data_IF_460099647488
#
_entry.id   IF_460099647488
#
_cell.length_a   1.000
_cell.length_b   1.000
_cell.length_c   1.000
_cell.angle_alpha   90.00
_cell.angle_beta   90.00
_cell.angle_gamma   90.00
#
_symmetry.space_group_name_H-M   'P 1'
#
loop_
_entity.id
_entity.type
_entity.pdbx_description
1 polymer ?
#
# COMPACT_ATOMS: atom_id res chain seq x y z
N UNK A 1 -20.48 -60.58 4.74
CA UNK A 1 -20.44 -59.01 5.70
C UNK A 1 -20.09 -57.85 5.05
N UNK A 2 -20.50 -57.13 5.07
CA UNK A 2 -20.37 -55.61 4.67
C UNK A 2 -19.92 -54.96 5.60
N UNK A 3 -18.34 -55.05 5.72
CA UNK A 3 -17.46 -54.21 7.07
C UNK A 3 -18.61 -52.26 6.49
N UNK A 4 -18.96 -51.84 7.48
CA UNK A 4 -19.18 -50.43 7.86
C UNK A 4 -17.98 -49.61 7.85
N UNK A 5 -17.76 -48.86 6.37
CA UNK A 5 -17.08 -47.86 6.49
C UNK A 5 -17.09 -46.67 7.33
N UNK A 6 -16.56 -46.57 8.82
CA UNK A 6 -16.60 -45.46 9.18
C UNK A 6 -16.48 -44.26 8.20
N UNK A 7 -17.41 -43.70 8.56
CA UNK A 7 -17.40 -42.05 7.96
C UNK A 7 -16.25 -41.24 9.02
N UNK A 8 -15.28 -41.09 9.02
CA UNK A 8 -14.16 -40.17 9.72
C UNK A 8 -15.20 -38.91 10.09
N UNK A 9 -15.25 -37.79 11.26
CA UNK A 9 -16.01 -37.11 11.47
C UNK A 9 -14.95 -35.85 10.83
N UNK A 10 -16.32 -35.28 10.24
CA UNK A 10 -15.88 -33.75 9.09
C UNK A 10 -15.06 -32.70 10.44
N UNK A 11 -14.12 -32.75 10.29
CA UNK A 11 -12.96 -31.78 11.14
C UNK A 11 -13.62 -30.73 11.57
N UNK A 12 -13.84 -30.27 12.52
CA UNK A 12 -14.63 -28.93 12.88
C UNK A 12 -14.26 -27.75 12.42
N UNK A 13 -14.90 -27.00 11.62
CA UNK A 13 -14.22 -25.59 10.90
C UNK A 13 -13.11 -24.98 11.60
N UNK A 14 -12.04 -24.88 11.29
CA UNK A 14 -10.96 -24.26 12.34
C UNK A 14 -11.25 -22.62 12.50
N UNK A 15 -11.39 -22.36 13.59
CA UNK A 15 -11.54 -20.80 14.40
C UNK A 15 -11.38 -19.77 12.89
N UNK A 16 -12.00 -18.72 12.77
CA UNK A 16 -12.14 -17.70 11.74
C UNK A 16 -11.23 -16.97 11.63
N UNK A 17 -10.29 -16.63 10.89
CA UNK A 17 -9.10 -15.84 11.42
C UNK A 17 -9.60 -14.64 11.42
N UNK A 18 -9.44 -13.33 12.28
CA UNK A 18 -10.13 -12.39 12.94
C UNK A 18 -9.54 -11.18 11.60
N UNK A 19 -9.91 -10.09 11.35
CA UNK A 19 -8.98 -9.23 10.50
C UNK A 19 -9.60 -8.20 11.26
N UNK A 20 -8.15 -6.88 11.34
CA UNK A 20 -8.76 -5.40 11.75
C UNK A 20 -8.41 -5.15 10.44
N UNK A 21 -9.45 -3.56 9.99
CA UNK A 21 -8.80 -3.23 8.71
C UNK A 21 -8.73 -1.48 9.54
N UNK A 22 -7.31 -1.24 8.72
CA UNK A 22 -7.02 -0.13 8.71
C UNK A 22 -7.46 1.23 7.63
N UNK A 23 -7.75 2.44 7.90
CA UNK A 23 -8.53 3.50 7.13
C UNK A 23 -7.76 4.78 7.54
N UNK A 24 -6.66 5.01 6.83
CA UNK A 24 -6.39 6.80 7.79
C UNK A 24 -7.22 7.61 6.24
N UNK A 25 -7.62 8.57 7.41
CA UNK A 25 -8.09 9.82 6.35
C UNK A 25 -7.80 10.97 6.85
N UNK A 26 -7.95 12.46 5.75
CA UNK A 26 -8.13 13.94 6.32
C UNK A 26 -8.69 14.50 5.53
N UNK A 27 -9.96 15.29 5.87
CA UNK A 27 -10.64 16.15 4.75
C UNK A 27 -11.32 15.25 4.20
N UNK A 28 -11.77 13.96 4.02
CA UNK A 28 -12.33 13.11 3.10
C UNK A 28 -14.20 12.39 3.37
N UNK A 29 -14.64 12.88 4.10
CA UNK A 29 -15.82 12.47 4.87
C UNK A 29 -16.95 11.83 3.31
N UNK A 30 -17.12 12.25 2.50
CA UNK A 30 -17.98 11.55 1.06
C UNK A 30 -17.07 10.25 0.80
N UNK A 31 -15.85 10.31 0.91
CA UNK A 31 -14.83 9.12 0.17
C UNK A 31 -14.85 8.46 1.16
N UNK A 32 -14.67 8.49 2.64
CA UNK A 32 -14.72 7.55 3.61
C UNK A 32 -15.97 6.70 4.02
N UNK A 33 -17.35 7.74 3.92
CA UNK A 33 -18.50 7.28 3.99
C UNK A 33 -18.73 5.94 3.26
N UNK A 34 -18.22 6.28 1.93
CA UNK A 34 -18.12 5.30 0.50
C UNK A 34 -17.40 4.16 1.28
N UNK A 35 -15.93 4.03 1.60
CA UNK A 35 -15.27 3.50 2.04
C UNK A 35 -15.59 2.74 3.25
N UNK A 36 -16.67 2.94 4.42
CA UNK A 36 -17.28 2.11 5.20
C UNK A 36 -18.47 1.46 5.00
N UNK A 37 -19.42 1.94 4.18
CA UNK A 37 -20.39 1.22 3.50
C UNK A 37 -20.04 0.23 2.40
N UNK A 38 -18.43 0.10 2.11
CA UNK A 38 -17.96 -1.49 1.14
C UNK A 38 -17.63 -2.18 2.18
N UNK A 39 -17.19 -1.56 3.37
CA UNK A 39 -16.47 -2.71 4.66
C UNK A 39 -17.58 -3.28 5.13
N UNK A 40 -18.92 -2.27 5.77
CA UNK A 40 -20.12 -3.11 5.95
C UNK A 40 -21.09 -4.04 5.46
N UNK A 41 -20.65 -4.18 4.09
CA UNK A 41 -21.17 -5.44 2.56
C UNK A 41 -20.45 -6.13 2.66
N UNK A 42 -19.08 -6.40 3.36
CA UNK A 42 -18.18 -7.29 3.06
C UNK A 42 -19.20 -8.88 3.62
N UNK A 43 -18.74 -10.00 2.53
CA UNK A 43 -19.05 -11.08 2.98
C UNK A 43 -18.68 -12.09 4.54
N UNK A 44 -17.06 -11.35 4.86
CA UNK A 44 -17.28 -11.71 5.91
C UNK A 44 -16.71 -10.19 6.70
N UNK A 45 -17.79 -10.02 7.85
CA UNK A 45 -17.55 -8.58 8.60
C UNK A 45 -15.92 -9.02 9.41
N UNK A 46 -15.12 -7.57 9.13
CA UNK A 46 -14.46 -7.21 10.12
C UNK A 46 -14.25 -6.96 11.30
N UNK A 47 -13.51 -7.97 11.95
CA UNK A 47 -13.95 -7.49 13.95
C UNK A 47 -13.63 -6.31 14.78
N UNK A 48 -13.01 -5.21 13.74
CA UNK A 48 -12.65 -3.65 13.86
C UNK A 48 -12.41 -3.41 12.41
N UNK A 49 -12.87 -2.17 12.49
CA UNK A 49 -12.64 -0.75 11.22
C UNK A 49 -12.04 0.50 12.44
N UNK A 50 -10.58 0.15 12.11
CA UNK A 50 -9.87 1.47 13.08
C UNK A 50 -9.34 2.87 12.14
N UNK A 51 -10.40 3.50 12.01
CA UNK A 51 -10.52 4.60 11.27
C UNK A 51 -9.48 5.87 11.74
N UNK A 52 -8.20 6.45 11.35
CA UNK A 52 -7.06 6.91 11.67
C UNK A 52 -7.60 8.37 11.40
N UNK A 53 -7.78 9.20 12.23
CA UNK A 53 -7.92 11.18 11.83
C UNK A 53 -6.81 11.80 12.33
N UNK A 54 -6.61 13.07 11.87
CA UNK A 54 -6.09 14.09 12.17
C UNK A 54 -6.75 14.84 13.62
N UNK A 55 -6.32 15.13 14.02
CA UNK A 55 -6.33 16.17 15.20
C UNK A 55 -7.16 17.52 15.03
N UNK A 56 -6.58 18.00 13.78
CA UNK A 56 -7.31 19.15 13.02
C UNK A 56 -8.67 18.88 12.51
N UNK A 57 -9.01 17.60 12.46
CA UNK A 57 -9.76 17.36 10.78
C UNK A 57 -10.93 17.54 12.00
N UNK A 58 -11.97 18.27 12.53
CA UNK A 58 -12.94 18.06 13.14
C UNK A 58 -14.32 17.91 12.89
N UNK A 59 -14.39 18.01 11.45
CA UNK A 59 -15.74 17.47 10.55
C UNK A 59 -15.31 16.13 10.42
N UNK A 60 -14.97 15.37 10.07
CA UNK A 60 -14.44 13.88 10.33
C UNK A 60 -14.54 13.42 11.63
N UNK A 61 -14.08 13.99 12.40
CA UNK A 61 -14.75 13.39 14.06
C UNK A 61 -16.09 13.53 14.43
N UNK A 62 -16.86 14.65 13.97
CA UNK A 62 -18.18 14.60 13.86
C UNK A 62 -19.19 13.61 13.54
N UNK A 63 -18.35 13.52 12.36
CA UNK A 63 -19.10 12.07 11.46
C UNK A 63 -19.00 11.37 12.29
N UNK A 64 -18.11 11.01 12.52
CA UNK A 64 -17.17 9.31 12.79
C UNK A 64 -18.12 8.84 14.34
N UNK A 65 -18.04 10.40 14.89
CA UNK A 65 -19.14 9.79 16.55
C UNK A 65 -20.51 9.73 16.31
N UNK A 66 -21.05 10.17 14.74
CA UNK A 66 -22.52 10.17 14.60
C UNK A 66 -22.85 8.47 14.15
N UNK A 67 -21.72 7.94 13.38
CA UNK A 67 -22.08 6.58 12.51
C UNK A 67 -22.24 4.85 13.87
N UNK A 68 -22.69 4.50 13.43
CA UNK A 68 -23.21 3.30 14.41
C UNK A 68 -22.98 2.21 13.28
N UNK A 69 -21.77 1.71 13.02
CA UNK A 69 -21.88 0.37 11.82
C UNK A 69 -22.55 -0.91 12.82
N UNK A 70 -23.77 -2.21 11.81
CA UNK A 70 -23.59 -2.78 12.77
C UNK A 70 -23.16 -4.14 12.28
N UNK A 71 -22.19 -3.96 11.55
CA UNK A 71 -21.38 -5.47 10.97
C UNK A 71 -20.06 -5.53 11.71
N UNK A 72 -19.40 -4.55 12.14
CA UNK A 72 -18.39 -4.00 13.08
C UNK A 72 -17.84 -2.94 13.74
N UNK A 73 -16.77 -3.32 14.83
CA UNK A 73 -16.70 -2.51 15.88
C UNK A 73 -16.42 -1.36 15.22
N UNK A 74 -16.59 0.15 15.07
CA UNK A 74 -15.67 1.07 14.80
C UNK A 74 -14.49 2.15 15.99
N UNK A 75 -13.97 1.89 15.24
CA UNK A 75 -12.86 2.87 16.44
C UNK A 75 -12.08 4.09 16.02
N UNK A 76 -12.02 4.84 16.03
CA UNK A 76 -11.33 6.04 15.70
C UNK A 76 -9.75 6.66 17.02
N UNK A 77 -9.24 6.66 15.96
CA UNK A 77 -7.99 7.10 16.50
C UNK A 77 -7.19 8.30 15.96
N UNK A 78 -6.63 9.28 17.03
CA UNK A 78 -6.56 10.42 16.66
C UNK A 78 -4.65 10.14 16.67
N UNK A 79 -4.32 10.78 15.04
CA UNK A 79 -2.78 11.46 14.92
C UNK A 79 -2.64 12.69 14.75
N UNK A 80 -1.69 13.45 15.25
CA UNK A 80 -0.75 14.86 15.26
C UNK A 80 0.14 15.11 14.20
N UNK A 81 0.66 14.40 14.06
CA UNK A 81 1.50 14.21 12.91
C UNK A 81 1.05 13.70 11.71
N UNK A 82 1.20 14.64 11.05
CA UNK A 82 1.31 15.20 9.17
C UNK A 82 1.64 13.68 8.50
N UNK A 83 0.91 13.12 7.36
CA UNK A 83 1.51 11.89 6.66
C UNK A 83 1.15 10.51 6.95
N UNK A 84 0.88 10.00 5.95
CA UNK A 84 0.61 8.62 5.87
C UNK A 84 0.70 7.35 6.91
N UNK A 85 2.19 7.93 6.88
CA UNK A 85 3.05 6.64 7.91
C UNK A 85 2.84 6.67 9.38
N UNK A 86 2.42 7.91 9.69
CA UNK A 86 2.16 8.16 11.03
C UNK A 86 0.92 7.32 11.69
N UNK A 87 -0.25 8.12 10.61
CA UNK A 87 -1.45 7.05 10.52
C UNK A 87 -1.43 5.63 10.49
N UNK A 88 -0.82 5.17 9.37
CA UNK A 88 -0.63 3.41 9.62
C UNK A 88 -0.46 3.04 10.72
N UNK A 89 0.64 3.65 11.56
CA UNK A 89 1.24 3.09 12.37
C UNK A 89 0.47 3.63 13.76
N UNK A 90 0.25 4.43 13.74
CA UNK A 90 -1.27 4.70 14.74
C UNK A 90 -2.61 3.93 14.64
N UNK A 91 -2.84 3.17 13.34
CA UNK A 91 -3.93 2.24 13.26
C UNK A 91 -3.22 1.10 13.80
N UNK A 92 -2.20 0.82 13.17
CA UNK A 92 -1.62 -0.46 13.42
C UNK A 92 -1.46 -1.04 14.98
N UNK A 93 -1.31 0.39 15.89
CA UNK A 93 -1.26 -0.53 16.90
C UNK A 93 -2.27 -0.14 17.96
N UNK A 94 -3.03 0.11 17.13
CA UNK A 94 -4.64 0.19 17.39
C UNK A 94 -5.30 -1.42 17.56
N UNK A 95 -5.06 -2.18 16.20
CA UNK A 95 -5.44 -3.43 16.12
C UNK A 95 -5.26 -4.62 16.73
N UNK A 96 -6.53 -5.42 17.13
CA UNK A 96 -6.08 -7.09 17.70
C UNK A 96 -6.21 -7.87 16.66
N UNK A 97 -6.92 -8.04 15.28
CA UNK A 97 -6.71 -9.25 14.55
C UNK A 97 -6.19 -9.77 14.20
N UNK A 98 -5.88 -11.37 13.63
CA UNK A 98 -5.20 -12.32 13.41
C UNK A 98 -4.40 -11.37 11.88
N UNK A 99 -5.17 -10.68 11.26
CA UNK A 99 -4.60 -10.12 9.79
C UNK A 99 -5.24 -8.99 9.81
N UNK A 100 -4.34 -8.14 9.35
CA UNK A 100 -4.65 -6.69 9.74
C UNK A 100 -4.26 -5.70 8.19
N UNK A 101 -5.33 -5.77 7.61
CA UNK A 101 -5.60 -5.30 6.29
C UNK A 101 -5.88 -3.44 6.29
N UNK A 102 -5.01 -2.87 5.32
CA UNK A 102 -4.97 -1.35 5.38
C UNK A 102 -5.77 -1.31 3.65
N UNK A 103 -6.64 -0.31 3.80
CA UNK A 103 -7.22 0.37 2.71
C UNK A 103 -7.26 2.02 2.83
N UNK A 104 -7.33 2.37 1.79
CA UNK A 104 -7.29 4.54 2.08
C UNK A 104 -8.89 4.84 2.06
N UNK A 105 -9.67 5.91 2.48
CA UNK A 105 -10.43 6.08 2.74
C UNK A 105 -11.53 6.39 1.02
N UNK A 106 -10.67 6.84 -0.04
CA UNK A 106 -10.71 6.67 -1.22
C UNK A 106 -10.73 5.56 -2.17
N UNK A 107 -11.24 4.40 -1.63
CA UNK A 107 -11.59 3.39 -1.97
C UNK A 107 -12.56 2.10 -1.41
N UNK A 108 -12.91 1.29 -2.37
CA UNK A 108 -14.52 0.67 -1.72
C UNK A 108 -14.07 -0.67 -1.86
N UNK A 109 -13.59 -1.43 -1.10
CA UNK A 109 -13.44 -3.20 -1.39
C UNK A 109 -14.60 -3.70 -1.90
N UNK A 110 -14.63 -4.49 -2.14
CA UNK A 110 -15.58 -5.30 -3.20
C UNK A 110 -16.01 -6.34 -1.93
N UNK A 111 -17.14 -6.97 -2.07
CA UNK A 111 -18.13 -7.63 -1.15
C UNK A 111 -17.10 -8.58 -0.63
N UNK A 112 -16.32 -9.43 -1.85
CA UNK A 112 -15.49 -10.69 -0.90
C UNK A 112 -14.28 -10.51 -0.85
N UNK A 113 -13.66 -9.41 -0.47
CA UNK A 113 -12.58 -8.84 -0.33
C UNK A 113 -11.82 -9.44 0.70
N UNK A 114 -11.69 -9.60 2.28
CA UNK A 114 -11.71 -10.01 3.24
C UNK A 114 -11.51 -11.67 3.36
N UNK A 115 -12.92 -11.97 2.89
CA UNK A 115 -13.04 -13.50 2.70
C UNK A 115 -11.81 -14.25 1.97
N UNK A 116 -11.37 -13.46 0.56
CA UNK A 116 -10.27 -13.73 -0.47
C UNK A 116 -9.24 -13.75 0.52
N UNK A 117 -8.53 -12.56 0.87
CA UNK A 117 -7.42 -12.70 2.04
C UNK A 117 -7.00 -13.60 2.99
N UNK A 118 -8.22 -13.85 3.78
CA UNK A 118 -8.65 -14.69 4.92
C UNK A 118 -8.08 -16.58 3.79
N UNK A 119 -8.84 -16.87 2.96
CA UNK A 119 -8.72 -17.91 2.58
C UNK A 119 -7.32 -18.07 1.59
N UNK A 120 -6.43 -16.87 1.41
CA UNK A 120 -5.43 -17.17 0.89
C UNK A 120 -4.04 -17.37 2.30
N UNK A 121 -4.65 -16.97 3.42
CA UNK A 121 -3.37 -16.77 4.45
C UNK A 121 -3.89 -18.15 5.26
N UNK A 122 -4.75 -18.85 5.12
CA UNK A 122 -5.15 -19.89 5.66
C UNK A 122 -5.05 -21.16 4.59
N UNK A 123 -4.36 -20.75 3.52
CA UNK A 123 -4.26 -21.42 2.80
C UNK A 123 -2.27 -22.11 2.67
N UNK A 124 -1.63 -20.82 3.15
CA UNK A 124 0.00 -21.11 3.14
C UNK A 124 0.45 -20.25 4.47
N UNK A 125 0.73 -21.22 5.11
CA UNK A 125 1.45 -20.02 6.70
C UNK A 125 2.74 -19.38 6.47
N UNK A 126 3.46 -19.80 5.41
CA UNK A 126 4.67 -18.65 4.73
C UNK A 126 4.36 -17.18 4.23
N UNK A 127 2.48 -17.20 3.78
CA UNK A 127 2.66 -16.19 3.52
C UNK A 127 2.45 -15.24 4.44
N UNK A 128 2.84 -13.71 4.53
CA UNK A 128 3.37 -12.62 5.34
C UNK A 128 2.21 -11.56 5.02
N UNK A 129 2.16 -11.37 3.45
CA UNK A 129 1.01 -10.49 2.91
C UNK A 129 0.40 -10.80 1.53
N UNK A 130 -0.67 -10.19 1.66
CA UNK A 130 -1.77 -10.64 0.30
C UNK A 130 -2.31 -9.14 0.55
N UNK A 131 -2.47 -9.30 -1.27
CA UNK A 131 -3.15 -7.48 -1.95
C UNK A 131 -3.74 -7.63 -3.20
N UNK A 132 -4.28 -7.43 -3.56
CA UNK A 132 -5.07 -7.54 -5.47
C UNK A 132 -4.99 -6.43 -6.18
N UNK A 133 -5.60 -6.30 -7.07
CA UNK A 133 -6.40 -5.19 -8.21
C UNK A 133 -6.84 -3.79 -7.43
N UNK A 134 -6.12 -2.58 -7.81
CA UNK A 134 -6.79 -1.44 -7.23
C UNK A 134 -7.47 -1.04 -8.49
N UNK A 135 -8.99 -1.10 -9.19
CA UNK A 135 -9.47 -0.60 -10.01
C UNK A 135 -10.08 0.69 -9.96
N UNK A 136 -8.94 1.39 -10.89
CA UNK A 136 -8.31 2.80 -10.25
C UNK A 136 -9.69 3.76 -11.45
N UNK A 137 -10.42 4.71 -10.46
CA UNK A 137 -11.36 5.63 -11.18
C UNK A 137 -10.87 7.23 -11.80
N UNK A 138 -10.94 8.00 -12.87
CA UNK A 138 -10.37 8.78 -13.44
C UNK A 138 -12.13 9.46 -13.16
N UNK A 139 -12.89 9.79 -12.18
CA UNK A 139 -14.10 10.50 -12.32
C UNK A 139 -14.97 8.77 -12.36
N UNK A 140 -16.16 8.99 -13.51
CA UNK A 140 -16.59 7.58 -13.81
C UNK A 140 -15.51 7.17 -15.19
N UNK A 141 -14.83 6.98 -15.21
CA UNK A 141 -13.71 6.48 -16.39
C UNK A 141 -12.71 5.51 -15.95
N UNK A 142 -12.70 4.41 -16.33
CA UNK A 142 -12.02 3.07 -15.12
C UNK A 142 -10.76 2.82 -16.20
N UNK A 143 -9.59 2.90 -15.47
CA UNK A 143 -8.14 2.85 -16.12
C UNK A 143 -8.08 1.35 -16.42
N UNK A 144 -8.13 0.95 -18.29
CA UNK A 144 -7.95 0.51 -18.79
C UNK A 144 -6.32 -0.12 -18.97
N UNK A 145 -6.08 -1.75 -18.88
CA UNK A 145 -4.55 -1.82 -18.93
C UNK A 145 -4.62 -3.23 -18.62
N UNK A 146 -3.94 -4.48 -19.26
CA UNK A 146 -4.00 -5.74 -18.98
C UNK A 146 -2.05 -6.02 -18.73
N UNK A 147 -1.43 -6.62 -17.26
CA UNK A 147 -0.14 -6.87 -17.71
C UNK A 147 -0.16 -7.99 -16.02
N UNK A 148 0.84 -8.94 -16.50
CA UNK A 148 1.32 -9.76 -16.35
C UNK A 148 2.18 -9.69 -14.85
N UNK A 149 3.16 -8.70 -15.12
CA UNK A 149 3.98 -8.87 -14.27
C UNK A 149 3.55 -6.95 -13.65
N UNK A 150 3.52 -7.85 -12.39
CA UNK A 150 3.31 -7.00 -11.20
C UNK A 150 3.87 -6.90 -9.65
N UNK A 151 4.10 -5.75 -9.10
CA UNK A 151 4.93 -5.68 -7.76
C UNK A 151 6.31 -6.94 -7.84
N UNK A 152 7.19 -6.14 -8.70
CA UNK A 152 8.05 -6.77 -9.10
C UNK A 152 9.35 -5.90 -9.04
N UNK A 153 10.58 -6.56 -8.43
CA UNK A 153 11.13 -6.15 -8.02
C UNK A 153 12.73 -6.17 -9.10
N UNK A 154 13.03 -5.49 -10.17
CA UNK A 154 14.29 -5.90 -10.99
C UNK A 154 15.66 -6.20 -10.18
N UNK A 155 16.52 -6.91 -10.21
CA UNK A 155 17.92 -7.19 -9.68
C UNK A 155 18.52 -5.93 -9.22
N UNK A 156 18.40 -4.63 -10.00
CA UNK A 156 19.21 -3.29 -9.55
C UNK A 156 18.50 -2.63 -9.30
N UNK A 157 17.23 -2.99 -9.06
CA UNK A 157 16.42 -2.09 -7.78
C UNK A 157 15.16 -0.97 -8.73
N UNK A 158 14.68 -1.35 -10.23
CA UNK A 158 13.86 -0.62 -10.62
C UNK A 158 12.48 -1.38 -10.09
N UNK A 159 11.57 -1.31 -9.61
CA UNK A 159 10.23 -1.41 -9.55
C UNK A 159 9.38 -1.17 -10.77
N UNK A 160 8.81 -2.68 -10.65
CA UNK A 160 7.47 -2.80 -11.61
C UNK A 160 5.97 -2.29 -11.07
N UNK A 161 5.46 -1.72 -10.64
CA UNK A 161 4.13 -1.85 -9.98
C UNK A 161 3.04 -2.30 -10.68
N UNK A 162 2.20 -1.85 -11.76
CA UNK A 162 1.44 -2.59 -12.19
C UNK A 162 0.24 -3.32 -11.78
N UNK A 163 -0.11 -2.94 -10.55
CA UNK A 163 -1.12 -3.57 -9.50
C UNK A 163 -2.54 -3.09 -10.04
N UNK A 164 -2.74 -1.73 -10.65
CA UNK A 164 -4.44 -1.15 -10.97
C UNK A 164 -4.28 -2.15 -12.25
N UNK A 165 -3.65 -2.46 -12.86
CA UNK A 165 -4.06 -3.29 -14.19
C UNK A 165 -3.39 -4.34 -14.28
N UNK A 166 -2.91 -5.23 -13.24
CA UNK A 166 -2.96 -6.62 -13.43
C UNK A 166 -3.87 -7.72 -13.35
N UNK A 167 -3.42 -8.47 -14.10
CA UNK A 167 -4.29 -9.84 -14.87
C UNK A 167 -4.00 -11.06 -14.13
N UNK A 168 -4.77 -12.18 -14.76
CA UNK A 168 -3.99 -13.66 -14.41
C UNK A 168 -4.10 -14.02 -13.16
N UNK A 169 -3.49 -15.61 -12.90
CA UNK A 169 -3.39 -15.98 -11.40
C UNK A 169 -2.58 -15.40 -10.41
N UNK A 170 -3.27 -16.08 -9.21
CA UNK A 170 -2.36 -15.49 -7.90
C UNK A 170 -0.93 -15.68 -8.33
N UNK A 171 -0.14 -14.58 -7.68
CA UNK A 171 1.62 -15.33 -7.61
C UNK A 171 1.91 -14.15 -6.49
N UNK A 172 3.22 -14.74 -6.57
CA UNK A 172 4.21 -14.08 -5.21
C UNK A 172 4.67 -12.72 -5.86
N UNK A 173 4.99 -11.47 -5.43
CA UNK A 173 5.53 -10.50 -5.72
C UNK A 173 6.01 -9.86 -4.34
N UNK A 174 7.16 -8.97 -5.33
CA UNK A 174 7.87 -8.28 -4.05
C UNK A 174 7.06 -7.17 -3.06
N UNK A 175 6.58 -6.71 -3.71
CA UNK A 175 5.87 -4.87 -3.33
C UNK A 175 4.44 -5.19 -3.48
N UNK A 176 3.42 -4.56 -2.71
CA UNK A 176 1.94 -4.96 -2.71
C UNK A 176 1.85 -3.05 -2.45
N UNK A 177 0.19 -2.64 -2.54
CA UNK A 177 0.14 -1.10 -2.89
C UNK A 177 -0.92 -1.01 -1.37
N UNK A 178 -0.39 -0.01 -1.29
CA UNK A 178 -1.22 0.31 0.10
C UNK A 178 -2.69 0.30 -0.16
N UNK A 179 -3.72 0.40 -0.67
CA UNK A 179 -5.00 1.00 -0.97
C UNK A 179 -5.67 -0.47 -1.10
N UNK A 180 -4.73 -1.74 -1.30
CA UNK A 180 -5.31 -2.90 -1.02
C UNK A 180 -4.13 -3.60 -0.77
N UNK A 181 -3.30 -3.97 0.57
CA UNK A 181 -2.65 -4.69 1.52
C UNK A 181 -3.21 -5.46 2.91
N UNK A 182 -3.16 -6.30 2.75
CA UNK A 182 -3.35 -6.99 3.70
C UNK A 182 -2.02 -8.02 4.74
N UNK A 183 -1.84 -7.91 5.97
CA UNK A 183 -0.56 -8.60 6.69
C UNK A 183 -0.88 -9.50 7.84
N UNK A 184 -0.25 -10.76 7.47
CA UNK A 184 -0.35 -11.63 9.35
C UNK A 184 0.72 -10.92 10.17
N UNK A 185 -0.36 -11.09 11.38
CA UNK A 185 0.02 -10.17 12.62
C UNK A 185 1.19 -11.23 13.10
N UNK A 186 1.41 -12.64 12.86
CA UNK A 186 2.56 -12.79 13.27
C UNK A 186 4.21 -12.45 12.30
N UNK A 187 3.52 -11.88 11.17
CA UNK A 187 4.59 -11.65 10.12
C UNK A 187 5.17 -10.23 10.55
N UNK A 188 4.45 -9.07 10.76
CA UNK A 188 4.39 -7.42 11.19
C UNK A 188 4.50 -7.33 12.50
N UNK A 189 4.34 -8.58 13.54
CA UNK A 189 4.55 -7.83 14.99
C UNK A 189 5.53 -6.87 15.70
N UNK A 190 7.06 -7.18 14.89
CA UNK A 190 7.93 -6.21 14.57
C UNK A 190 8.33 -4.89 14.00
N UNK A 191 6.99 -5.13 13.44
CA UNK A 191 7.39 -4.24 12.24
C UNK A 191 6.43 -3.00 12.29
N UNK A 192 7.30 -1.48 11.64
CA UNK A 192 6.44 -0.63 11.60
C UNK A 192 6.70 0.07 10.18
N UNK A 193 5.87 1.16 9.53
CA UNK A 193 5.90 1.96 8.63
C UNK A 193 7.34 2.56 9.36
N UNK A 194 7.99 3.11 8.12
CA UNK A 194 9.63 3.61 8.57
C UNK A 194 9.18 5.44 8.54
N UNK A 195 9.58 6.08 9.47
CA UNK A 195 8.82 7.41 9.90
C UNK A 195 10.19 8.37 9.09
N UNK A 196 10.96 7.66 8.59
CA UNK A 196 12.21 8.31 7.61
C UNK A 196 11.36 8.65 6.52
N UNK A 197 10.70 8.15 6.18
CA UNK A 197 9.40 8.49 4.57
C UNK A 197 9.10 10.12 4.86
N UNK A 198 9.65 11.13 3.62
CA UNK A 198 9.35 12.34 3.16
C UNK A 198 8.04 12.36 2.79
N UNK A 199 7.12 13.19 3.06
CA UNK A 199 6.30 13.89 2.92
C UNK A 199 4.93 14.72 3.94
N UNK A 200 4.38 15.14 3.64
CA UNK A 200 2.79 15.31 4.68
C UNK A 200 1.90 14.93 4.76
N UNK A 201 1.58 13.74 3.59
CA UNK A 201 0.26 13.30 2.83
C UNK A 201 0.45 11.94 2.32
N UNK A 202 0.89 11.80 1.54
CA UNK A 202 0.85 10.16 0.64
C UNK A 202 2.59 9.61 0.71
N UNK A 203 3.21 10.41 0.81
CA UNK A 203 4.50 9.92 1.58
C UNK A 203 5.16 8.23 0.61
N UNK A 204 5.05 8.64 -0.67
CA UNK A 204 5.17 7.41 -1.74
C UNK A 204 6.34 6.54 -1.29
N UNK A 205 5.69 5.23 -1.55
CA UNK A 205 7.13 4.47 -1.23
C UNK A 205 7.01 3.77 0.02
N UNK A 206 5.98 4.15 0.76
CA UNK A 206 5.74 3.46 2.28
C UNK A 206 5.70 2.20 2.74
N UNK A 207 4.59 1.80 1.66
CA UNK A 207 4.06 0.32 1.49
C UNK A 207 5.40 -0.08 0.70
N UNK A 208 6.26 0.18 0.00
CA UNK A 208 7.52 -0.89 -0.62
C UNK A 208 8.59 -1.24 0.31
N UNK A 209 8.81 -0.09 1.16
CA UNK A 209 9.97 -0.16 2.59
C UNK A 209 9.25 -1.35 2.98
N UNK A 210 8.10 -1.19 3.42
CA UNK A 210 7.23 -2.30 4.60
C UNK A 210 7.35 -3.88 4.02
N UNK A 211 7.12 -3.95 2.89
CA UNK A 211 6.82 -5.02 2.05
C UNK A 211 8.06 -5.43 1.65
N UNK A 212 9.07 -4.75 1.47
CA UNK A 212 10.89 -5.14 1.35
C UNK A 212 10.91 -6.20 2.58
N UNK A 213 10.79 -5.37 4.04
CA UNK A 213 11.04 -5.99 5.33
C UNK A 213 10.30 -7.15 5.89
N UNK A 214 9.47 -7.52 5.32
CA UNK A 214 8.71 -9.06 5.49
C UNK A 214 9.77 -9.62 4.26
N UNK A 215 9.95 -9.55 2.68
CA UNK A 215 10.48 -10.29 2.02
C UNK A 215 11.90 -10.59 2.62
N UNK A 216 12.69 -10.06 3.42
CA UNK A 216 13.98 -10.11 4.08
C UNK A 216 13.93 -10.75 5.38
N UNK A 217 12.66 -10.96 6.05
CA UNK A 217 12.26 -11.91 6.80
C UNK A 217 12.00 -13.05 6.21
N UNK A 218 12.10 -13.85 5.45
CA UNK A 218 11.48 -14.54 4.29
C UNK A 218 10.35 -14.81 4.35
N UNK A 219 8.97 -14.10 4.58
CA UNK A 219 7.73 -13.71 3.95
C UNK A 219 7.57 -13.88 2.74
N UNK A 220 6.83 -14.61 2.06
CA UNK A 220 6.08 -14.42 1.07
C UNK A 220 4.70 -13.08 0.95
N UNK A 221 4.88 -12.50 -0.06
CA UNK A 221 3.84 -11.17 -0.66
C UNK A 221 3.27 -11.91 -1.84
N UNK A 222 1.47 -12.12 -1.86
CA UNK A 222 0.84 -12.72 -2.71
C UNK A 222 -0.21 -11.64 -3.62
N UNK A 223 -0.02 -11.52 -4.72
CA UNK A 223 -0.99 -10.41 -5.67
C UNK A 223 -2.11 -11.64 -5.71
N UNK A 224 -3.16 -11.52 -5.64
CA UNK A 224 -4.32 -11.76 -6.31
C UNK A 224 -5.00 -10.83 -6.90
N UNK A 225 -5.54 -10.97 -8.63
CA UNK A 225 -6.41 -10.06 -9.25
C UNK A 225 -7.87 -10.07 -8.94
N UNK A 226 -8.06 -11.13 -7.98
CA UNK A 226 -9.55 -11.27 -7.66
C UNK A 226 -9.77 -10.77 -5.95
N UNK A 227 -8.91 -10.19 -5.76
CA UNK A 227 -9.16 -9.20 -4.34
C UNK A 227 -9.19 -7.73 -5.09
N UNK A 228 -10.13 -7.63 -4.95
CA UNK A 228 -10.26 -6.48 -6.29
C UNK A 228 -10.75 -4.82 -4.62
N UNK A 229 -10.41 -3.93 -5.37
CA UNK A 229 -10.96 -2.50 -4.79
C UNK A 229 -11.03 -1.98 -5.29
N UNK A 230 -11.85 -1.01 -5.71
CA UNK A 230 -12.70 0.27 -6.13
C UNK A 230 -11.89 1.38 -5.49
N UNK A 231 -10.84 2.05 -6.62
CA UNK A 231 -9.81 3.41 -6.17
C UNK A 231 -10.23 4.47 -6.86
N UNK A 232 -11.24 5.13 -6.19
CA UNK A 232 -11.81 6.72 -6.96
C UNK A 232 -10.86 8.16 -6.51
N UNK A 233 -9.75 7.85 -6.52
CA UNK A 233 -8.65 8.71 -6.19
C UNK A 233 -9.26 10.04 -5.75
N UNK A 234 -9.41 9.85 -4.35
CA UNK A 234 -9.84 11.56 -3.63
C UNK A 234 -8.78 12.67 -3.73
N UNK A 235 -9.25 13.70 -3.85
CA UNK A 235 -7.92 14.80 -3.35
C UNK A 235 -7.06 14.91 -2.60
N UNK A 236 -5.79 15.37 -2.59
CA UNK A 236 -4.73 15.44 -1.90
C UNK A 236 -4.98 16.98 -0.57
N UNK A 237 -4.80 17.38 -0.26
CA UNK A 237 -4.26 18.01 0.61
C UNK A 237 -3.01 18.32 1.30
N UNK A 238 -1.98 17.80 0.58
CA UNK A 238 -0.20 17.42 0.85
C UNK A 238 0.13 18.12 -0.24
N UNK A 239 1.76 18.91 -0.49
CA UNK A 239 2.52 19.36 -1.48
C UNK A 239 2.71 17.95 -3.35
N UNK A 240 1.90 16.66 -2.92
CA UNK A 240 1.78 15.83 -4.03
C UNK A 240 0.38 15.97 -4.38
N UNK A 241 -0.10 17.05 -5.35
CA UNK A 241 -1.65 17.31 -5.81
C UNK A 241 -1.55 16.88 -7.10
N UNK A 242 -0.68 15.48 -7.70
CA UNK A 242 -1.33 14.58 -8.49
C UNK A 242 -0.99 15.33 -10.02
N UNK A 243 -1.94 16.04 -9.98
CA UNK A 243 -2.12 16.43 -11.42
C UNK A 243 -1.25 18.25 -12.09
N UNK A 244 -0.50 18.25 -10.86
CA UNK A 244 0.84 19.60 -11.32
C UNK A 244 2.21 19.21 -10.47
N UNK A 245 3.18 19.19 -11.11
CA UNK A 245 4.76 19.27 -10.84
C UNK A 245 5.31 19.86 -9.49
N UNK A 246 5.26 19.45 -8.41
CA UNK A 246 5.62 19.80 -7.78
C UNK A 246 7.45 19.25 -7.39
N UNK A 247 8.36 19.85 -6.80
CA UNK A 247 9.53 19.73 -6.88
C UNK A 247 9.92 19.09 -5.65
N UNK A 248 9.12 19.48 -4.59
CA UNK A 248 9.09 19.02 -3.20
C UNK A 248 8.84 17.71 -2.77
N UNK A 249 7.50 17.23 -3.63
CA UNK A 249 6.73 15.73 -3.76
C UNK A 249 7.66 14.90 -4.32
N UNK A 250 8.44 15.31 -5.54
CA UNK A 250 9.29 14.54 -6.24
C UNK A 250 10.39 14.18 -5.61
N UNK A 251 11.42 15.31 -5.22
CA UNK A 251 12.41 15.31 -4.52
C UNK A 251 11.71 14.09 -3.10
N UNK A 252 10.79 14.24 -2.16
CA UNK A 252 10.52 13.38 -1.34
C UNK A 252 10.12 12.02 -1.71
N UNK A 253 9.25 11.66 -2.84
CA UNK A 253 9.16 10.36 -3.18
C UNK A 253 10.27 9.77 -3.66
N UNK A 254 11.39 10.16 -4.51
CA UNK A 254 12.29 9.57 -4.25
C UNK A 254 13.38 9.46 -3.57
N UNK A 255 13.29 10.16 -2.62
CA UNK A 255 13.96 9.74 -1.62
C UNK A 255 13.47 8.79 -0.86
N UNK A 256 12.64 8.21 -0.69
CA UNK A 256 11.40 7.42 -0.10
C UNK A 256 12.02 6.08 -0.79
N UNK A 257 11.48 5.92 -2.01
CA UNK A 257 12.46 5.25 -2.89
C UNK A 257 13.89 4.46 -2.57
N UNK A 258 14.88 5.66 -2.36
CA UNK A 258 16.20 5.81 -2.46
C UNK A 258 16.47 5.19 -1.29
N UNK A 259 15.78 5.05 0.20
CA UNK A 259 16.42 4.30 1.61
C UNK A 259 15.34 3.08 1.57
N UNK A 260 14.18 2.94 1.02
CA UNK A 260 13.74 1.45 1.10
C UNK A 260 14.57 0.50 0.04
N UNK A 261 15.17 1.26 -0.97
CA UNK A 261 15.54 0.55 -2.02
C UNK A 261 17.36 0.10 -1.26
N UNK A 262 17.86 0.93 -0.46
CA UNK A 262 19.38 1.18 -0.34
C UNK A 262 19.10 0.07 1.05
N UNK A 263 18.19 -0.15 1.92
CA UNK A 263 18.12 -0.73 3.18
C UNK A 263 17.52 -1.93 2.66
N UNK A 264 16.86 -2.49 1.49
CA UNK A 264 16.80 -3.97 1.14
C UNK A 264 17.94 -4.64 0.24
N UNK A 265 18.54 -3.95 -1.05
CA UNK A 265 19.39 -4.51 -1.68
C UNK A 265 20.65 -4.82 -0.92
N UNK A 266 21.37 -6.01 -1.64
CA UNK A 266 22.75 -6.26 -1.49
C UNK A 266 23.58 -5.09 -1.65
N UNK A 267 24.69 -5.17 -1.37
CA UNK A 267 25.92 -4.17 -1.65
C UNK A 267 26.00 -3.68 -3.11
N UNK A 268 26.12 -4.95 -3.97
CA UNK A 268 26.30 -4.93 -5.32
C UNK A 268 25.21 -4.01 -6.00
N UNK A 269 24.17 -4.64 -5.76
CA UNK A 269 22.83 -3.81 -5.80
C UNK A 269 22.70 -2.73 -5.70
N UNK A 270 23.04 -2.15 -4.56
CA UNK A 270 23.03 -0.99 -4.45
C UNK A 270 23.64 -0.21 -5.18
N UNK A 271 25.37 -0.54 -5.35
CA UNK A 271 26.27 0.04 -6.23
C UNK A 271 25.28 0.23 -7.95
N UNK A 272 24.95 -0.74 -8.44
CA UNK A 272 24.04 -1.10 -9.47
C UNK A 272 22.69 0.41 -9.68
N UNK A 273 21.99 -0.28 -8.57
CA UNK A 273 20.59 0.84 -8.34
C UNK A 273 21.38 2.04 -8.62
N UNK A 274 22.23 2.77 -7.95
CA UNK A 274 22.34 4.12 -7.87
C UNK A 274 22.88 4.53 -9.18
N UNK A 275 23.98 4.22 -9.85
CA UNK A 275 24.76 4.16 -11.14
C UNK A 275 23.43 4.37 -12.03
N UNK A 276 22.40 2.87 -12.12
CA UNK A 276 21.54 2.95 -13.39
C UNK A 276 20.41 4.54 -12.93
N UNK A 277 20.02 4.54 -11.74
CA UNK A 277 19.39 5.41 -11.32
C UNK A 277 20.06 7.15 -11.72
N UNK A 278 21.20 7.27 -11.81
CA UNK A 278 21.70 8.36 -12.11
C UNK A 278 21.94 8.49 -13.70
N UNK A 279 22.10 7.63 -14.32
CA UNK A 279 22.50 7.56 -15.54
C UNK A 279 21.26 7.58 -16.79
N UNK A 280 20.57 6.69 -16.03
CA UNK A 280 19.48 5.86 -16.78
C UNK A 280 18.11 6.28 -16.24
N UNK A 281 17.81 5.94 -15.50
CA UNK A 281 16.08 6.30 -14.42
C UNK A 281 15.44 5.71 -14.91
N UNK A 282 14.14 6.11 -14.50
CA UNK A 282 12.45 5.99 -15.20
C UNK A 282 11.80 7.17 -15.65
N UNK A 283 10.88 7.44 -16.19
CA UNK A 283 10.62 8.63 -16.84
C UNK A 283 9.95 9.36 -15.53
N UNK A 284 9.81 9.06 -14.58
CA UNK A 284 8.89 9.60 -13.09
C UNK A 284 10.26 10.01 -12.48
N UNK A 285 11.53 8.74 -11.91
CA UNK A 285 12.42 9.15 -11.29
C UNK A 285 13.98 9.72 -12.23
N UNK A 286 14.27 10.60 -12.79
CA UNK A 286 14.97 10.58 -13.88
C UNK A 286 16.52 10.96 -13.81
N UNK A 287 17.08 9.82 -14.85
CA UNK A 287 18.75 9.90 -14.75
C UNK A 287 18.94 10.89 -16.06
N UNK A 288 20.56 10.94 -16.46
CA UNK A 288 20.66 11.62 -17.70
C UNK A 288 19.96 11.14 -19.03
N UNK A 289 19.67 9.93 -19.37
CA UNK A 289 19.37 9.37 -20.22
C UNK A 289 17.86 9.43 -20.76
N UNK A 290 17.30 9.32 -19.60
CA UNK A 290 16.11 9.89 -19.37
C UNK A 290 15.83 11.42 -19.38
N UNK A 291 16.39 12.33 -18.80
CA UNK A 291 16.04 13.49 -19.41
C UNK A 291 16.63 14.05 -20.60
N UNK A 292 17.99 13.61 -21.31
CA UNK A 292 18.14 13.84 -22.78
C UNK A 292 17.24 14.08 -23.69
N UNK A 293 16.45 12.63 -23.23
CA UNK A 293 15.13 11.90 -24.20
C UNK A 293 14.29 12.84 -24.48
N UNK A 294 13.95 13.18 -23.11
CA UNK A 294 12.17 13.83 -22.39
C UNK A 294 12.70 15.04 -22.92
N UNK A 295 13.48 16.58 -22.54
CA UNK A 295 14.31 16.98 -23.10
C UNK A 295 13.25 18.03 -24.21
N UNK A 296 14.00 17.61 -25.30
CA UNK A 296 13.08 18.35 -26.70
C UNK A 296 11.31 18.08 -26.31
N UNK A 297 10.72 17.58 -25.35
CA UNK A 297 9.39 17.64 -25.41
C UNK A 297 8.96 18.29 -23.98
N UNK A 298 9.52 18.08 -22.95
CA UNK A 298 8.98 18.56 -21.66
C UNK A 298 9.67 19.74 -21.68
N UNK A 299 11.00 20.34 -22.01
CA UNK A 299 11.45 21.77 -21.45
C UNK A 299 12.40 21.57 -20.27
N UNK A 300 11.75 22.99 -19.29
CA UNK A 300 12.42 23.15 -18.61
C UNK A 300 11.30 22.26 -17.54
N UNK A 301 10.71 21.79 -17.53
CA UNK A 301 10.23 20.41 -16.75
C UNK A 301 10.96 19.24 -16.67
N UNK A 302 11.17 19.02 -17.75
CA UNK A 302 11.99 17.90 -17.83
C UNK A 302 13.70 18.23 -16.64
N UNK A 303 14.06 19.34 -16.79
CA UNK A 303 15.69 20.08 -16.16
C UNK A 303 14.80 19.78 -14.74
N UNK A 304 13.86 20.55 -14.31
CA UNK A 304 13.47 20.55 -12.85
C UNK A 304 12.83 18.96 -12.37
N UNK A 305 12.41 17.82 -13.29
CA UNK A 305 12.34 16.59 -12.96
C UNK A 305 13.90 15.48 -12.64
N UNK A 306 14.51 15.95 -13.20
CA UNK A 306 16.01 15.31 -12.89
C UNK A 306 16.83 15.53 -11.65
N UNK A 307 16.67 17.69 -11.71
CA UNK A 307 17.06 18.06 -10.53
C UNK A 307 16.80 17.18 -9.14
N UNK A 308 15.21 17.76 -9.05
CA UNK A 308 14.35 16.97 -7.81
C UNK A 308 14.81 15.25 -7.64
N UNK A 309 14.74 14.44 -8.83
CA UNK A 309 15.38 12.90 -8.89
C UNK A 309 16.66 13.39 -8.14
N UNK A 310 17.67 13.66 -8.77
CA UNK A 310 19.08 13.88 -7.99
C UNK A 310 18.99 14.20 -6.75
N UNK A 311 18.62 15.11 -6.47
CA UNK A 311 18.62 15.82 -5.11
C UNK A 311 17.34 14.84 -3.95
N UNK A 312 16.93 14.11 -4.51
CA UNK A 312 15.91 13.08 -3.45
C UNK A 312 16.88 12.22 -3.37
N UNK A 313 17.91 11.09 -4.82
CA UNK A 313 18.93 10.52 -4.40
C UNK A 313 19.86 10.47 -3.51
N UNK A 314 20.32 11.63 -3.55
CA UNK A 314 21.83 12.35 -2.60
C UNK A 314 20.63 12.50 -1.18
N UNK A 315 19.44 12.80 -0.74
CA UNK A 315 18.81 12.82 0.88
C UNK A 315 18.70 11.68 1.16
N UNK A 316 18.18 10.68 0.55
CA UNK A 316 17.53 9.43 0.96
C UNK A 316 18.84 8.52 0.78
N UNK A 317 20.35 8.73 0.27
CA UNK A 317 21.18 7.97 0.32
C UNK A 317 22.46 8.49 1.88
N UNK A 318 22.03 9.95 2.12
CA UNK A 318 22.15 10.42 3.13
C UNK A 318 21.35 9.55 4.77
N UNK A 319 20.10 9.77 4.24
CA UNK A 319 19.18 9.08 5.34
C UNK A 319 19.33 7.71 5.38
N UNK A 320 20.17 7.20 4.60
CA UNK A 320 20.35 5.94 4.74
C UNK A 320 21.43 5.73 5.66
N UNK A 321 22.36 6.24 5.50
CA UNK A 321 23.68 6.20 6.32
C UNK A 321 23.45 6.00 7.65
N UNK A 322 22.42 6.89 8.13
CA UNK A 322 22.47 7.47 9.22
C UNK A 322 21.71 5.92 10.35
#
# INVERSE_FOLDING_TARGET
MIEDLKVAPALAPSPEMTVSVVVPTYYRIHDLHRCLMALEQQNVAPCEVIVVVRDTDRETWNFLAALTPESFELKTVMVTEPGVVAAMNCGLNATIGEIIAFTDDDAAPHPDWLERCIACFRNNPKVGGVGGRDWVFHGTDLERGAKSTVGKLQWFGRLIGNHHIGIGEAREVDVLKGVNMSFRRTAIQNLQFDSRMRGTGAQVHFEMMFSLSLRRNDWKLIYDPKIGVDHFRGQRFDEDQRDQFNDIAKMNEVHNETIALLSYLSPMQRYFFLLWSLLIGTRDAMGLVQWIRLLPREGNLASQKIWASWRGRWQGYQTWRT
#
